data_IF_655084703142
#
_entry.id   IF_655084703142
#
_cell.length_a   1.000
_cell.length_b   1.000
_cell.length_c   1.000
_cell.angle_alpha   90.00
_cell.angle_beta   90.00
_cell.angle_gamma   90.00
#
_symmetry.space_group_name_H-M   'P 1'
#
loop_
_entity.id
_entity.type
_entity.pdbx_description
1 polymer ?
#
# COMPACT_ATOMS: atom_id res chain seq x y z
N UNK A 1 -8.83 28.52 12.67
CA UNK A 1 -8.11 27.10 13.55
C UNK A 1 -6.79 27.00 13.22
N UNK A 2 -6.16 26.46 14.27
CA UNK A 2 -4.74 26.22 13.76
C UNK A 2 -4.89 24.97 14.11
N UNK A 3 -4.28 24.20 12.93
CA UNK A 3 -4.34 22.97 12.61
C UNK A 3 -2.98 22.24 13.42
N UNK A 4 -3.49 21.68 14.81
CA UNK A 4 -2.14 20.97 15.53
C UNK A 4 -1.90 19.89 14.56
N UNK A 5 -0.01 20.08 14.67
CA UNK A 5 0.57 19.18 13.63
C UNK A 5 1.30 18.18 14.70
N UNK A 6 1.03 16.54 14.59
CA UNK A 6 1.53 15.61 15.54
C UNK A 6 2.43 14.83 14.42
N UNK A 7 3.42 14.23 15.09
CA UNK A 7 4.39 12.62 14.52
C UNK A 7 3.40 11.60 15.40
N UNK A 8 2.52 11.14 14.47
CA UNK A 8 1.76 10.16 14.77
C UNK A 8 2.66 8.81 14.86
N UNK A 9 3.47 8.51 13.63
CA UNK A 9 4.72 7.89 13.83
C UNK A 9 5.84 7.93 13.01
N UNK A 10 6.82 7.70 14.02
CA UNK A 10 8.31 7.71 13.36
C UNK A 10 8.66 6.82 12.92
N UNK A 11 8.59 6.52 11.44
CA UNK A 11 8.91 5.34 11.17
C UNK A 11 10.15 5.07 10.52
N UNK A 12 11.05 6.39 10.25
CA UNK A 12 11.95 6.42 9.30
C UNK A 12 12.09 5.85 8.47
N UNK A 13 10.98 6.23 7.25
CA UNK A 13 10.92 5.36 6.05
C UNK A 13 11.70 5.61 5.32
N UNK A 14 12.36 4.84 4.36
CA UNK A 14 13.34 5.26 3.39
C UNK A 14 12.99 6.03 2.00
N UNK A 15 11.62 6.05 1.35
CA UNK A 15 10.15 6.26 1.04
C UNK A 15 9.00 6.03 0.91
N UNK A 16 8.71 6.53 1.90
CA UNK A 16 7.53 6.74 2.32
C UNK A 16 6.14 7.21 1.43
N UNK A 17 5.01 6.76 0.80
CA UNK A 17 4.22 6.98 -0.22
C UNK A 17 2.90 6.57 0.10
N UNK A 18 2.12 6.72 -0.93
CA UNK A 18 0.65 5.80 -1.31
C UNK A 18 -0.54 6.02 -0.27
N UNK A 19 -0.35 7.03 0.81
CA UNK A 19 -1.34 6.99 2.23
C UNK A 19 -2.99 6.74 1.49
N UNK A 20 -3.67 5.48 2.31
CA UNK A 20 -4.85 5.48 1.44
C UNK A 20 -5.57 4.69 2.81
N UNK A 21 -6.55 5.55 3.52
CA UNK A 21 -6.86 5.63 4.58
C UNK A 21 -8.71 4.41 4.12
N UNK A 22 -8.37 3.25 4.90
CA UNK A 22 -10.05 2.56 5.16
C UNK A 22 -10.76 2.58 6.53
N UNK A 23 -11.55 3.65 5.97
CA UNK A 23 -12.36 3.64 7.14
C UNK A 23 -13.37 2.97 7.79
N UNK A 24 -13.45 2.00 7.22
CA UNK A 24 -14.45 0.32 7.61
C UNK A 24 -13.51 0.23 8.88
N UNK A 25 -12.27 -0.04 8.67
CA UNK A 25 -10.93 -0.24 9.93
C UNK A 25 -10.50 -0.16 10.66
N UNK A 26 -10.74 1.67 10.25
CA UNK A 26 -9.56 2.29 10.85
C UNK A 26 -8.05 2.04 10.98
N UNK A 27 -7.63 1.84 9.59
CA UNK A 27 -6.71 1.27 9.42
C UNK A 27 -6.05 2.48 8.06
N UNK A 28 -4.79 2.86 8.51
CA UNK A 28 -3.88 3.65 7.27
C UNK A 28 -2.69 2.49 6.72
N UNK A 29 -3.23 1.99 4.97
CA UNK A 29 -2.26 1.53 4.19
C UNK A 29 -1.46 2.65 3.92
N UNK A 30 -0.13 2.56 3.82
CA UNK A 30 1.28 3.42 2.86
C UNK A 30 1.78 2.41 2.69
N UNK A 31 3.12 2.45 1.75
CA UNK A 31 4.05 2.32 1.59
C UNK A 31 5.33 2.53 1.71
N UNK A 32 6.40 1.62 1.19
CA UNK A 32 7.92 2.25 1.94
C UNK A 32 8.36 1.70 0.33
N UNK A 33 8.48 2.26 -0.54
CA UNK A 33 8.82 2.15 -1.72
C UNK A 33 10.31 1.45 -1.77
N UNK A 34 10.82 2.12 -1.65
CA UNK A 34 12.46 1.60 -1.65
C UNK A 34 12.87 0.20 -1.06
N UNK A 35 12.23 0.45 0.04
CA UNK A 35 12.20 -0.86 0.99
C UNK A 35 11.71 -1.97 1.08
N UNK A 36 10.51 -2.01 -0.06
CA UNK A 36 9.37 -3.37 -0.74
C UNK A 36 8.32 -3.49 0.46
N UNK A 37 8.35 -2.64 1.37
CA UNK A 37 7.46 -2.50 2.94
C UNK A 37 6.01 -2.14 2.00
N UNK A 38 4.54 -3.23 2.71
CA UNK A 38 3.68 -2.67 2.66
C UNK A 38 3.26 -2.18 4.00
N UNK A 39 2.76 -0.98 4.20
CA UNK A 39 2.32 -1.06 5.65
C UNK A 39 1.14 -0.82 6.27
N UNK A 40 1.16 -1.14 7.61
CA UNK A 40 -0.67 -0.79 8.13
C UNK A 40 -0.21 -0.32 9.62
N UNK A 41 -1.08 1.00 9.55
CA UNK A 41 -0.62 1.80 10.71
C UNK A 41 -2.21 1.77 11.20
N UNK A 42 -2.33 1.97 12.43
CA UNK A 42 -3.63 2.40 13.50
C UNK A 42 -3.22 3.06 14.61
N UNK A 43 -4.12 3.95 14.58
CA UNK A 43 -3.77 5.12 16.01
C UNK A 43 -4.73 4.39 17.07
N UNK A 44 -5.19 3.64 17.45
CA UNK A 44 -5.84 2.58 18.05
C UNK A 44 -5.05 2.02 19.29
N UNK A 45 -4.06 1.72 18.94
CA UNK A 45 -3.05 1.49 19.76
C UNK A 45 -1.48 1.66 19.40
N UNK A 46 -1.61 2.80 17.89
CA UNK A 46 -0.36 3.32 17.97
C UNK A 46 1.04 2.34 17.47
N UNK A 47 -0.10 1.08 16.27
CA UNK A 47 0.74 -0.29 16.23
C UNK A 47 1.36 0.16 14.32
N UNK A 48 2.34 -0.07 13.53
CA UNK A 48 2.26 -0.03 12.17
C UNK A 48 3.07 -1.77 11.96
N UNK A 49 1.86 -2.77 11.28
CA UNK A 49 2.40 -3.72 10.77
C UNK A 49 2.87 -3.46 9.56
N UNK A 50 4.54 -3.86 9.48
CA UNK A 50 5.17 -4.23 8.36
C UNK A 50 5.40 -5.39 7.37
N UNK A 51 4.87 -5.56 6.29
CA UNK A 51 4.86 -6.49 5.29
C UNK A 51 6.08 -6.49 4.22
N UNK A 52 7.22 -7.27 4.89
CA UNK A 52 7.78 -7.05 3.36
C UNK A 52 7.67 -8.03 2.23
N UNK A 53 7.97 -7.47 1.07
CA UNK A 53 7.66 -8.09 -0.47
C UNK A 53 8.94 -8.11 -1.23
N UNK A 54 8.92 -9.08 -2.15
CA UNK A 54 9.97 -8.88 -2.98
C UNK A 54 10.55 -7.75 -4.24
N UNK A 55 9.61 -6.97 -4.63
CA UNK A 55 8.94 -6.17 -5.43
C UNK A 55 8.85 -4.45 -5.19
N UNK A 56 9.17 -3.57 -5.41
CA UNK A 56 8.75 -2.13 -4.96
C UNK A 56 7.06 -2.17 -5.08
N UNK A 57 6.86 -1.92 -4.65
CA UNK A 57 5.03 -1.34 -4.44
C UNK A 57 4.43 0.26 -4.81
N UNK A 58 4.28 0.49 -5.40
CA UNK A 58 3.64 1.88 -6.14
C UNK A 58 2.69 2.11 -5.02
N UNK A 59 1.60 1.37 -4.99
CA UNK A 59 0.31 2.20 -4.40
C UNK A 59 -0.56 1.06 -3.98
N UNK A 60 -1.11 1.02 -2.90
CA UNK A 60 -1.99 -0.05 -2.12
C UNK A 60 -3.27 1.00 -2.23
N UNK A 61 -4.39 -0.31 -2.61
CA UNK A 61 -6.04 0.00 -2.30
C UNK A 61 -6.59 -0.63 -1.70
N UNK A 62 -7.51 -0.63 -0.70
CA UNK A 62 -8.31 -1.65 -0.02
C UNK A 62 -9.47 -1.98 -1.07
N UNK A 63 -9.51 -3.59 -1.19
CA UNK A 63 -10.49 -4.37 -2.21
C UNK A 63 -11.74 -4.88 -0.85
N UNK A 64 -11.24 -5.76 -0.62
CA UNK A 64 -12.32 -6.98 0.18
C UNK A 64 -11.75 -6.63 1.80
N UNK A 65 -12.61 -7.66 2.72
CA UNK A 65 -12.08 -7.05 4.16
C UNK A 65 -11.17 -7.71 4.44
N UNK A 66 -10.05 -8.65 3.97
CA UNK A 66 -8.76 -8.80 4.35
C UNK A 66 -7.84 -8.48 2.61
N UNK A 67 -8.39 -8.43 1.85
CA UNK A 67 -7.15 -8.08 0.45
C UNK A 67 -7.26 -6.68 0.25
N UNK A 68 -6.09 -6.78 -0.17
CA UNK A 68 -6.15 -5.28 -0.74
C UNK A 68 -5.35 -5.80 -2.53
N UNK A 69 -5.40 -4.24 -3.47
CA UNK A 69 -4.91 -4.72 -4.49
C UNK A 69 -3.83 -3.51 -4.76
N UNK A 70 -2.58 -4.40 -4.85
CA UNK A 70 -0.93 -3.55 -5.05
C UNK A 70 -0.76 -3.20 -6.62
N UNK A 71 -0.34 -2.43 -6.85
CA UNK A 71 0.95 -2.01 -8.13
C UNK A 71 1.87 -2.53 -7.73
N UNK A 72 2.77 -3.92 -7.98
CA UNK A 72 4.08 -3.88 -8.17
C UNK A 72 4.94 -3.74 -9.26
N UNK A 73 6.37 -4.02 -9.01
CA UNK A 73 7.14 -3.68 -10.40
C UNK A 73 7.08 -4.47 -11.42
N UNK A 74 5.96 -5.60 -11.32
CA UNK A 74 5.58 -6.67 -12.38
C UNK A 74 3.80 -6.43 -12.91
N UNK A 75 3.37 -5.49 -12.04
CA UNK A 75 2.13 -5.84 -12.59
C UNK A 75 1.00 -5.38 -11.29
N UNK A 76 0.39 -5.81 -11.46
CA UNK A 76 -1.34 -5.61 -10.17
C UNK A 76 -1.24 -6.90 -9.90
N UNK A 77 -1.39 -7.22 -8.59
CA UNK A 77 -1.39 -7.96 -7.23
C UNK A 77 -2.92 -7.99 -6.64
N UNK A 78 -3.64 -9.10 -5.90
CA UNK A 78 -4.32 -9.10 -4.90
C UNK A 78 -3.13 -9.96 -3.98
N UNK A 79 -3.50 -9.28 -2.48
CA UNK A 79 -2.70 -9.27 -1.53
C UNK A 79 -3.66 -10.09 -0.21
N UNK A 80 -3.81 -10.97 0.10
CA UNK A 80 -4.05 -11.19 1.24
C UNK A 80 -3.62 -10.89 2.22
N UNK A 81 -4.28 -9.96 3.28
CA UNK A 81 -3.43 -9.79 4.71
C UNK A 81 -3.43 -10.82 5.80
N UNK A 82 -4.19 -11.72 5.99
CA UNK A 82 -4.20 -12.46 6.67
C UNK A 82 -3.43 -14.02 6.32
N UNK A 83 -2.80 -14.43 5.28
CA UNK A 83 -2.37 -15.43 4.60
C UNK A 83 -1.09 -14.89 4.15
N UNK A 84 -0.70 -13.44 4.15
CA UNK A 84 0.08 -12.73 2.79
C UNK A 84 0.45 -13.80 1.69
N UNK A 85 -0.88 -14.52 1.55
CA UNK A 85 -0.84 -14.73 -0.25
C UNK A 85 -1.01 -13.30 -1.39
N UNK A 86 0.10 -13.61 -2.12
CA UNK A 86 0.04 -12.64 -2.98
C UNK A 86 0.08 -13.45 -4.62
N UNK A 87 -0.74 -12.91 -4.91
CA UNK A 87 -1.98 -13.70 -6.39
C UNK A 87 -1.45 -12.06 -7.50
N UNK A 88 -1.08 -12.82 -8.61
CA UNK A 88 -0.57 -11.96 -9.81
C UNK A 88 -1.96 -11.74 -10.51
N UNK A 89 -2.93 -10.48 -10.84
CA UNK A 89 -3.66 -10.21 -11.47
C UNK A 89 -2.92 -10.13 -13.38
N UNK A 90 -2.60 -8.92 -13.50
CA UNK A 90 -2.14 -8.70 -14.89
C UNK A 90 -1.08 -7.76 -15.09
N UNK A 91 -0.19 -7.46 -15.48
CA UNK A 91 0.98 -6.71 -16.29
C UNK A 91 0.78 -6.54 -17.40
N UNK A 92 0.29 -4.55 -17.40
CA UNK A 92 0.70 -3.96 -18.94
C UNK A 92 1.72 -3.86 -19.60
N UNK A 93 2.76 -3.61 -19.14
CA UNK A 93 3.87 -3.57 -19.83
C UNK A 93 5.12 -4.71 -19.06
N UNK A 94 4.72 -5.98 -19.66
CA UNK A 94 5.74 -6.90 -18.85
C UNK A 94 6.98 -7.01 -20.15
N UNK A 95 7.41 -6.26 -21.26
CA UNK A 95 8.21 -5.95 -22.21
C UNK A 95 9.08 -4.71 -21.55
N UNK A 96 8.70 -3.86 -20.46
CA UNK A 96 9.62 -2.85 -20.32
C UNK A 96 9.76 -3.34 -18.88
N UNK A 97 10.94 -4.22 -18.51
CA UNK A 97 11.51 -4.65 -17.60
C UNK A 97 12.03 -3.98 -16.63
N UNK A 98 12.69 -2.37 -16.82
CA UNK A 98 12.63 -1.43 -16.21
C UNK A 98 12.00 0.00 -15.76
N UNK A 99 11.28 -0.72 -16.49
CA UNK A 99 9.57 0.11 -15.04
C UNK A 99 8.99 -0.33 -14.41
N UNK A 100 8.29 0.53 -13.50
CA UNK A 100 7.85 0.57 -12.22
C UNK A 100 6.04 1.13 -12.41
N UNK A 101 5.66 1.03 -11.62
CA UNK A 101 3.73 2.17 -11.14
C UNK A 101 4.92 2.65 -10.23
N UNK A 102 4.70 3.99 -10.09
CA UNK A 102 4.43 4.82 -8.96
C UNK A 102 3.34 5.43 -8.00
N UNK A 103 2.51 6.11 -8.37
CA UNK A 103 1.79 6.45 -7.87
C UNK A 103 0.47 5.95 -8.10
N UNK A 104 -1.22 5.96 -7.00
CA UNK A 104 -2.44 5.02 -7.99
C UNK A 104 -3.31 5.08 -7.33
N UNK A 105 -4.31 5.41 -7.29
CA UNK A 105 -5.75 5.38 -6.33
C UNK A 105 -6.95 5.04 -7.18
N UNK A 106 -7.81 4.71 -6.28
CA UNK A 106 -8.95 4.31 -6.86
C UNK A 106 -9.84 5.24 -7.03
N UNK A 107 -10.88 5.25 -8.11
CA UNK A 107 -11.59 6.30 -8.45
C UNK A 107 -12.80 6.17 -7.83
N UNK A 108 -13.77 7.21 -7.56
CA UNK A 108 -15.28 7.30 -6.75
C UNK A 108 -15.62 6.09 -7.41
N UNK A 109 -15.94 5.77 -8.77
CA UNK A 109 -16.83 4.23 -9.06
C UNK A 109 -16.12 3.09 -8.78
N UNK A 110 -14.89 3.03 -8.21
CA UNK A 110 -14.60 2.00 -7.50
C UNK A 110 -13.54 1.67 -8.81
N UNK A 111 -12.75 1.97 -9.62
CA UNK A 111 -12.11 1.67 -10.49
C UNK A 111 -10.15 1.60 -10.05
N UNK A 112 -9.59 0.85 -10.12
CA UNK A 112 -8.05 1.06 -9.50
C UNK A 112 -7.54 0.23 -10.97
#
# INVERSE_FOLDING_TARGET
MFSNIELVLDAKASLAEGPCWNEKKQLLYWVDIMEKKLCIYTSANNSNRVIALNQQIGCVVPYLDDVVLLALEKGFYSFNLNTEELTHIYDPEPHLIENRFNDGKCDPAGRF
#
